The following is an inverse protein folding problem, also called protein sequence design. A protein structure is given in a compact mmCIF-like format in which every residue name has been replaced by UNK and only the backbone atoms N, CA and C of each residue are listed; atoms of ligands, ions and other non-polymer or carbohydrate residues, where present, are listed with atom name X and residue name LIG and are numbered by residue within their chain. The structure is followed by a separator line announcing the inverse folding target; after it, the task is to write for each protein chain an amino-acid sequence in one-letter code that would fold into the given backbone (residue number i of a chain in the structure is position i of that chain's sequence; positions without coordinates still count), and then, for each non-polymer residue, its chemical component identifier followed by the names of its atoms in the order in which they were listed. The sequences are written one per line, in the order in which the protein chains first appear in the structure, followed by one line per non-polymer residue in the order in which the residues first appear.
data_IF_182512534598
#
_entry.id   IF_182512534598
#
_cell.length_a   1.000
_cell.length_b   1.000
_cell.length_c   1.000
_cell.angle_alpha   90.00
_cell.angle_beta   90.00
_cell.angle_gamma   90.00
#
_symmetry.space_group_name_H-M   'P 1'
#
loop_
_entity.id
_entity.type
_entity.pdbx_description
1 polymer ?
#
# COMPACT_ATOMS: atom_id res chain seq x y z
N UNK A 1 5.94 -12.24 6.90
CA UNK A 1 5.36 -11.16 6.16
C UNK A 1 5.01 -10.13 6.95
N UNK A 2 5.42 -8.79 6.45
CA UNK A 2 4.94 -7.60 6.90
C UNK A 2 3.46 -7.42 6.87
N UNK A 3 3.16 -7.00 8.03
CA UNK A 3 1.82 -6.80 8.21
C UNK A 3 1.39 -5.16 7.16
N UNK A 4 0.25 -5.05 6.72
CA UNK A 4 -0.60 -4.20 6.36
C UNK A 4 -0.86 -2.95 7.42
N UNK A 5 -0.12 -1.54 7.51
CA UNK A 5 0.10 -1.15 8.31
C UNK A 5 -1.01 0.69 7.58
N UNK A 6 -2.06 1.01 8.01
CA UNK A 6 -3.23 1.70 7.40
C UNK A 6 -3.13 3.62 8.16
N UNK A 7 -2.35 4.32 8.38
CA UNK A 7 -2.62 5.39 9.36
C UNK A 7 -2.44 4.90 10.63
N UNK A 8 -1.14 5.58 10.90
CA UNK A 8 -0.52 5.22 12.81
C UNK A 8 0.08 6.40 12.62
N UNK A 9 -0.53 7.38 13.75
CA UNK A 9 0.01 8.28 14.39
C UNK A 9 1.45 8.26 15.12
N UNK A 10 2.37 8.17 15.14
CA UNK A 10 3.95 7.73 15.93
C UNK A 10 3.20 7.95 17.56
N UNK A 11 2.33 8.53 17.97
CA UNK A 11 1.97 8.94 19.22
C UNK A 11 1.30 8.08 19.54
N UNK A 12 0.46 7.08 18.84
CA UNK A 12 0.08 5.99 19.57
C UNK A 12 1.16 4.77 19.80
N UNK A 13 2.28 4.79 19.24
CA UNK A 13 3.27 3.83 19.40
C UNK A 13 3.72 4.08 20.49
N UNK A 14 3.84 2.69 21.21
CA UNK A 14 5.11 2.34 22.29
C UNK A 14 6.20 2.38 22.06
N UNK A 15 7.15 2.71 23.14
CA UNK A 15 8.67 2.56 23.30
C UNK A 15 9.00 1.83 23.65
N UNK A 16 10.13 1.16 22.87
CA UNK A 16 11.25 0.28 22.94
C UNK A 16 12.01 0.51 23.81
N UNK A 17 13.02 -0.01 24.37
CA UNK A 17 14.57 0.09 23.81
C UNK A 17 15.13 -0.19 22.58
N UNK A 18 15.73 0.39 21.87
CA UNK A 18 16.30 0.52 20.58
C UNK A 18 17.18 -0.82 20.54
N UNK A 19 17.27 -1.93 19.04
CA UNK A 19 18.20 -2.58 18.50
C UNK A 19 18.95 -2.43 18.06
N UNK A 20 19.88 -1.39 18.08
CA UNK A 20 20.64 -0.65 18.02
C UNK A 20 22.48 -1.80 18.44
N UNK A 21 22.52 -3.00 17.79
CA UNK A 21 23.52 -3.90 18.67
C UNK A 21 24.92 -3.28 18.35
N UNK A 22 26.08 -2.99 19.42
CA UNK A 22 27.19 -2.62 19.97
C UNK A 22 27.64 -1.03 19.80
N UNK A 23 26.20 -0.55 19.76
CA UNK A 23 26.66 1.15 20.34
C UNK A 23 26.51 1.55 21.90
N UNK A 24 27.26 2.34 22.28
CA UNK A 24 27.23 2.91 23.53
C UNK A 24 26.44 4.38 23.40
N UNK A 25 25.62 4.43 24.83
CA UNK A 25 24.72 5.37 24.58
C UNK A 25 23.09 4.75 24.45
N UNK A 26 21.91 5.40 25.33
CA UNK A 26 20.92 5.25 25.39
C UNK A 26 20.05 5.67 23.99
N UNK A 27 19.38 5.01 23.24
CA UNK A 27 18.10 5.25 22.20
C UNK A 27 16.44 4.13 22.51
N UNK A 28 15.71 4.94 21.99
CA UNK A 28 14.89 3.83 22.44
C UNK A 28 13.88 3.86 20.63
N UNK A 29 13.20 3.30 20.28
CA UNK A 29 12.30 2.80 19.11
C UNK A 29 10.84 2.95 19.17
N UNK A 30 10.15 3.47 18.20
CA UNK A 30 8.64 2.85 17.89
C UNK A 30 8.86 2.94 16.34
N UNK A 31 8.44 0.58 16.91
CA UNK A 31 8.51 0.15 15.77
C UNK A 31 7.23 -0.02 14.97
N UNK A 32 7.12 1.11 13.72
CA UNK A 32 6.34 1.61 12.75
C UNK A 32 5.59 0.71 12.11
N UNK A 33 6.64 -0.74 11.42
CA UNK A 33 6.17 -1.80 10.79
C UNK A 33 7.60 -2.98 11.38
N UNK A 34 7.48 -4.19 11.22
CA UNK A 34 8.08 -5.09 11.76
C UNK A 34 7.48 -6.37 10.51
N UNK A 35 8.45 -7.11 10.14
CA UNK A 35 8.29 -8.51 9.57
C UNK A 35 8.79 -9.35 10.45
N UNK A 36 8.02 -10.05 11.58
CA UNK A 36 8.66 -10.96 12.28
C UNK A 36 9.21 -12.55 11.70
N UNK A 37 9.28 -12.39 10.43
CA UNK A 37 9.82 -13.35 9.62
C UNK A 37 11.57 -13.43 9.52
N UNK A 38 11.77 -12.54 8.88
CA UNK A 38 13.13 -11.82 8.29
C UNK A 38 13.83 -10.61 9.31
N UNK A 39 13.06 -9.89 10.33
CA UNK A 39 13.49 -9.01 10.96
C UNK A 39 13.37 -7.60 10.15
N UNK A 40 12.93 -7.83 9.17
CA UNK A 40 12.97 -6.38 8.17
C UNK A 40 11.60 -5.45 8.86
N UNK A 41 12.44 -3.84 9.23
CA UNK A 41 11.84 -2.96 10.51
C UNK A 41 11.91 -1.54 9.72
N UNK A 42 10.54 -0.86 9.57
CA UNK A 42 10.84 0.04 9.93
C UNK A 42 10.73 1.29 11.31
N UNK A 43 11.50 1.59 11.74
CA UNK A 43 11.19 2.26 12.71
C UNK A 43 11.34 4.14 13.21
N UNK A 44 10.86 4.40 14.74
CA UNK A 44 11.75 5.98 14.70
C UNK A 44 12.31 5.74 16.02
N UNK A 45 13.36 6.40 15.86
CA UNK A 45 14.46 6.50 17.07
C UNK A 45 14.70 7.77 17.76
N UNK A 46 14.94 8.10 18.59
CA UNK A 46 15.01 8.91 19.29
C UNK A 46 16.64 8.84 20.32
N UNK A 47 17.58 9.47 20.55
CA UNK A 47 18.35 9.19 21.50
C UNK A 47 18.84 10.34 22.58
N UNK A 48 18.19 9.43 23.38
CA UNK A 48 17.97 10.57 24.70
C UNK A 48 20.02 11.08 25.71
N UNK A 49 20.65 10.10 24.99
CA UNK A 49 22.09 10.93 25.31
C UNK A 49 22.57 10.39 23.99
N UNK A 50 23.74 11.39 24.20
CA UNK A 50 24.34 10.67 22.81
C UNK A 50 25.02 9.58 22.84
N UNK A 51 24.87 8.78 21.25
CA UNK A 51 24.83 7.31 21.11
C UNK A 51 26.17 7.35 20.11
N UNK A 52 26.70 6.15 20.29
CA UNK A 52 27.93 6.19 18.82
C UNK A 52 28.31 4.58 19.12
N UNK A 53 28.80 4.04 17.71
CA UNK A 53 28.76 2.70 17.21
C UNK A 53 30.48 2.95 16.76
N UNK A 54 31.42 2.25 16.96
CA UNK A 54 32.92 1.75 15.67
C UNK A 54 31.86 1.53 14.41
N UNK A 55 32.86 1.23 13.76
CA UNK A 55 32.59 0.85 12.13
C UNK A 55 32.30 -0.67 12.33
N UNK A 56 31.83 -1.55 11.34
CA UNK A 56 30.92 -2.43 11.22
C UNK A 56 30.29 -2.78 10.00
N UNK A 57 29.99 -4.31 10.15
CA UNK A 57 28.93 -4.61 8.45
C UNK A 57 27.81 -4.61 9.66
N UNK A 58 26.52 -4.55 8.80
CA UNK A 58 25.47 -4.82 8.65
C UNK A 58 24.56 -6.02 8.48
N UNK A 59 23.96 -6.68 8.99
CA UNK A 59 23.46 -7.96 8.57
C UNK A 59 22.04 -7.48 8.02
N UNK A 60 21.43 -6.34 7.78
CA UNK A 60 20.35 -6.07 6.91
C UNK A 60 21.09 -4.78 5.93
N UNK A 61 19.83 -4.44 5.19
CA UNK A 61 20.38 -3.17 4.23
C UNK A 61 19.71 -2.15 5.34
N UNK A 62 20.50 -1.05 5.53
CA UNK A 62 20.18 -0.03 6.46
C UNK A 62 20.08 1.32 5.71
N UNK A 63 18.93 1.44 6.17
CA UNK A 63 19.01 3.32 6.24
C UNK A 63 18.85 3.81 7.55
N UNK A 64 18.97 5.28 7.70
CA UNK A 64 19.29 5.93 8.57
C UNK A 64 18.74 7.69 8.12
N UNK A 65 17.64 8.35 8.36
CA UNK A 65 17.86 9.63 7.78
C UNK A 65 16.90 10.47 9.48
N UNK A 66 17.81 11.64 9.08
CA UNK A 66 17.49 12.44 10.27
C UNK A 66 16.37 13.43 10.16
N UNK A 67 15.63 13.37 11.55
CA UNK A 67 14.00 14.11 11.52
C UNK A 67 14.75 15.65 12.19
N UNK A 68 16.01 15.18 13.18
CA UNK A 68 15.64 16.34 14.14
C UNK A 68 17.14 16.13 14.75
N UNK A 69 18.10 16.91 14.72
CA UNK A 69 19.51 16.41 15.37
C UNK A 69 20.32 16.27 14.66
N UNK A 70 21.28 15.47 15.06
CA UNK A 70 22.76 15.48 14.37
C UNK A 70 23.29 14.02 14.57
N UNK A 71 23.44 13.78 12.84
CA UNK A 71 24.37 11.97 12.43
C UNK A 71 25.39 12.96 12.25
N UNK A 72 26.47 11.95 12.45
CA UNK A 72 28.05 11.86 12.06
C UNK A 72 28.29 10.49 11.76
N UNK A 73 28.56 10.33 10.39
CA UNK A 73 29.18 9.34 9.87
C UNK A 73 30.41 9.53 9.08
N UNK A 74 31.60 8.59 10.11
CA UNK A 74 32.46 9.07 9.46
C UNK A 74 33.17 10.27 9.39
N UNK A 75 33.89 11.19 9.31
CA UNK A 75 33.88 12.48 9.14
C UNK A 75 32.84 13.24 8.62
N UNK A 76 31.60 13.26 8.41
CA UNK A 76 30.59 13.37 7.51
C UNK A 76 29.94 13.80 8.17
N UNK A 77 29.47 15.18 8.66
CA UNK A 77 27.83 15.82 9.87
C UNK A 77 26.97 16.38 9.49
N UNK A 78 25.55 15.89 9.41
CA UNK A 78 24.59 15.54 8.69
C UNK A 78 23.55 16.02 10.14
N UNK A 79 22.51 17.22 9.21
CA UNK A 79 21.64 17.39 10.55
C UNK A 79 20.01 16.80 9.69
N UNK A 80 19.10 17.90 9.68
CA UNK A 80 17.87 17.45 9.53
C UNK A 80 18.12 17.29 7.80
N UNK A 81 17.10 16.00 7.46
CA UNK A 81 17.19 15.39 5.93
C UNK A 81 18.70 14.81 5.50
N UNK A 82 19.46 14.54 6.56
CA UNK A 82 20.69 13.75 6.60
C UNK A 82 20.38 12.52 5.98
N UNK A 83 20.72 11.67 5.39
CA UNK A 83 20.49 10.75 4.36
C UNK A 83 22.06 8.99 4.48
N UNK A 84 22.01 8.20 5.56
CA UNK A 84 23.24 7.13 4.99
C UNK A 84 22.34 5.71 4.31
N UNK A 85 22.52 5.06 3.63
CA UNK A 85 21.93 3.92 3.05
C UNK A 85 23.18 3.20 3.31
N UNK A 86 23.27 1.86 4.07
CA UNK A 86 24.84 0.91 4.21
C UNK A 86 24.07 -0.28 3.73
N UNK A 87 24.48 -0.73 2.74
CA UNK A 87 24.08 -2.17 2.49
C UNK A 87 24.19 -3.03 3.06
N UNK A 88 23.66 -4.48 3.07
CA UNK A 88 24.07 -5.66 3.92
C UNK A 88 24.99 -6.03 3.45
N UNK A 89 25.94 -6.54 4.33
CA UNK A 89 27.33 -6.77 4.65
C UNK A 89 28.61 -6.05 3.50
N UNK A 90 28.04 -4.74 3.03
CA UNK A 90 29.42 -3.93 3.27
C UNK A 90 29.48 -2.90 4.53
N UNK A 91 31.27 -3.07 4.54
CA UNK A 91 31.84 -2.70 5.93
C UNK A 91 31.42 -1.03 5.60
N UNK A 92 30.76 -0.56 7.15
CA UNK A 92 30.10 1.13 7.48
C UNK A 92 30.99 1.36 8.15
N UNK A 93 31.43 3.07 8.31
CA UNK A 93 32.23 3.53 9.20
C UNK A 93 31.79 3.58 10.48
N UNK A 94 32.25 4.57 11.69
CA UNK A 94 31.71 4.80 13.02
C UNK A 94 30.78 5.80 12.44
N UNK A 95 29.67 5.40 13.46
CA UNK A 95 27.85 6.04 13.88
C UNK A 95 28.15 6.78 14.83
N UNK A 96 27.73 8.11 14.63
CA UNK A 96 27.28 8.86 16.20
C UNK A 96 25.83 9.87 15.84
N UNK A 97 25.52 9.97 17.04
CA UNK A 97 24.39 10.80 17.11
C UNK A 97 24.27 11.82 18.21
N UNK A 98 24.37 12.76 18.36
CA UNK A 98 23.90 14.00 19.31
C UNK A 98 22.80 13.44 20.04
N UNK A 99 22.58 13.97 21.43
CA UNK A 99 21.85 14.00 22.14
C UNK A 99 20.57 14.77 21.56
N UNK A 100 19.01 14.08 21.88
CA UNK A 100 18.17 14.97 21.54
C UNK A 100 17.71 14.63 19.67
N UNK A 101 18.81 13.94 18.99
CA UNK A 101 18.67 13.64 17.57
C UNK A 101 17.44 12.28 17.78
N UNK A 102 16.74 12.72 16.23
CA UNK A 102 15.58 11.90 15.99
C UNK A 102 15.74 11.34 14.95
N UNK A 103 15.41 9.91 14.62
CA UNK A 103 16.11 9.37 13.01
C UNK A 103 14.76 8.37 12.48
N UNK A 104 14.90 8.42 11.35
CA UNK A 104 14.03 7.27 11.00
C UNK A 104 15.25 6.18 10.78
N UNK A 105 14.86 5.02 11.02
CA UNK A 105 15.50 3.55 11.08
C UNK A 105 15.04 3.02 10.19
N UNK A 106 15.58 2.11 8.92
CA UNK A 106 15.10 1.02 8.37
C UNK A 106 16.06 -0.09 8.03
N UNK A 107 15.67 -1.17 7.89
CA UNK A 107 16.27 -2.27 7.97
C UNK A 107 15.37 -3.71 7.09
N UNK A 108 15.99 -3.22 5.75
CA UNK A 108 15.60 -4.59 4.90
C UNK A 108 16.56 -6.10 4.99
N UNK A 109 15.77 -7.29 4.49
CA UNK A 109 16.35 -8.62 4.37
C UNK A 109 17.22 -8.89 5.60
N UNK A 110 17.45 -8.94 6.89
CA UNK A 110 17.78 -9.12 8.18
C UNK A 110 17.44 -8.30 9.65
N UNK A 111 18.03 -8.85 10.04
CA UNK A 111 18.18 -8.44 11.26
C UNK A 111 18.85 -7.56 12.09
N UNK A 112 18.48 -7.34 13.38
CA UNK A 112 19.46 -5.76 13.88
C UNK A 112 21.26 -6.20 14.59
N UNK A 113 21.45 -7.51 13.41
CA UNK A 113 23.00 -7.76 13.64
C UNK A 113 24.00 -7.15 13.34
N UNK A 114 24.96 -7.03 13.48
CA UNK A 114 26.40 -6.03 13.25
C UNK A 114 27.31 -6.61 13.93
N UNK A 115 28.44 -7.08 12.71
CA UNK A 115 29.70 -7.66 13.05
C UNK A 115 30.91 -6.15 13.17
N UNK A 116 31.47 -5.99 14.34
CA UNK A 116 32.14 -5.45 14.36
C UNK A 116 33.50 -5.45 13.78
N UNK A 117 33.79 -4.48 12.83
CA UNK A 117 35.21 -4.30 12.69
C UNK A 117 36.23 -2.89 12.81
N UNK A 118 37.49 -3.22 12.35
CA UNK A 118 38.72 -1.98 12.97
C UNK A 118 38.41 -0.98 11.81
N UNK A 119 37.87 -0.66 10.93
CA UNK A 119 37.53 0.07 9.90
C UNK A 119 37.06 0.01 8.87
N UNK A 120 35.97 0.62 7.77
CA UNK A 120 35.14 0.37 6.33
C UNK A 120 36.18 0.23 5.38
N UNK A 121 37.53 -0.42 5.42
CA UNK A 121 38.37 -0.90 4.84
C UNK A 121 38.48 -2.65 4.86
N UNK A 122 37.80 -2.84 6.01
CA UNK A 122 37.84 -4.32 6.07
C UNK A 122 37.05 -4.85 5.09
N UNK A 123 37.46 -6.52 4.54
CA UNK A 123 36.76 -7.26 3.83
C UNK A 123 35.22 -7.06 3.91
N UNK A 124 34.36 -6.96 3.31
CA UNK A 124 32.97 -7.17 3.27
C UNK A 124 32.47 -8.56 3.20
N UNK A 125 31.16 -8.81 2.93
CA UNK A 125 31.12 -10.53 2.85
C UNK A 125 30.80 -10.62 1.50
N UNK A 126 31.16 -12.21 1.06
CA UNK A 126 31.17 -12.34 0.10
C UNK A 126 30.03 -12.05 -1.39
N UNK A 127 28.58 -11.52 -0.80
CA UNK A 127 27.78 -11.49 -1.60
C UNK A 127 27.01 -10.15 -1.50
N UNK A 128 27.83 -9.31 -0.88
CA UNK A 128 27.53 -8.03 -0.67
C UNK A 128 27.77 -7.11 -1.68
N UNK A 129 26.85 -6.02 -2.14
CA UNK A 129 26.52 -5.65 -3.58
C UNK A 129 26.30 -4.05 -2.35
N UNK A 130 26.82 -3.20 -4.15
CA UNK A 130 26.90 -1.50 -3.94
C UNK A 130 27.76 -0.95 -2.82
N UNK A 131 27.69 -0.26 -2.48
CA UNK A 131 28.32 0.84 -1.44
C UNK A 131 27.44 1.10 -0.86
N UNK A 132 27.84 2.42 0.56
CA UNK A 132 27.46 3.27 1.26
C UNK A 132 27.24 4.67 0.63
N UNK A 133 25.83 5.01 0.47
CA UNK A 133 25.44 6.25 0.13
C UNK A 133 25.25 7.18 1.42
N UNK A 134 25.59 8.72 1.02
CA UNK A 134 25.69 9.64 2.45
C UNK A 134 25.24 10.77 1.66
N UNK A 135 23.90 11.43 1.66
CA UNK A 135 23.68 12.21 0.95
C UNK A 135 22.74 13.54 2.26
N UNK A 136 23.10 15.09 1.71
CA UNK A 136 22.42 15.93 2.66
C UNK A 136 21.19 16.07 2.16
N UNK A 137 19.62 15.98 1.76
CA UNK A 137 19.13 16.12 1.14
C UNK A 137 18.09 17.20 0.80
N UNK A 138 18.98 18.30 1.90
CA UNK A 138 18.32 19.51 2.10
C UNK A 138 19.13 20.23 1.04
N UNK A 139 20.60 19.73 0.57
CA UNK A 139 21.24 20.87 -0.57
C UNK A 139 20.34 19.82 -2.06
N UNK A 140 19.83 19.23 -2.13
CA UNK A 140 19.38 18.78 -3.41
C UNK A 140 18.15 19.63 -4.12
N UNK A 141 18.05 19.47 -5.24
CA UNK A 141 16.59 19.89 -5.92
C UNK A 141 15.61 19.20 -5.71
N UNK A 142 14.30 19.86 -5.55
CA UNK A 142 13.15 19.35 -6.24
C UNK A 142 12.93 18.86 -7.85
N UNK A 143 12.86 18.00 -7.43
CA UNK A 143 12.25 17.48 -9.33
C UNK A 143 10.89 17.35 -9.34
N UNK A 144 10.48 18.45 -10.62
CA UNK A 144 9.04 17.82 -11.05
C UNK A 144 8.69 16.19 -11.23
N UNK A 145 7.17 15.53 -10.92
CA UNK A 145 7.61 14.16 -11.07
C UNK A 145 7.01 14.05 -12.47
N UNK A 146 7.70 13.62 -13.47
CA UNK A 146 7.44 13.85 -15.13
C UNK A 146 6.62 12.76 -16.05
N UNK A 147 5.73 12.49 -14.86
CA UNK A 147 4.53 11.25 -15.08
C UNK A 147 3.39 12.02 -15.64
N UNK A 148 2.79 11.48 -17.27
CA UNK A 148 1.82 12.44 -17.39
C UNK A 148 0.67 11.14 -16.68
N UNK A 149 -0.54 12.39 -16.51
CA UNK A 149 -1.48 11.45 -15.60
C UNK A 149 -1.97 11.67 -13.90
N UNK A 150 -1.46 12.12 -13.40
CA UNK A 150 -1.07 12.99 -12.45
C UNK A 150 -1.41 14.69 -12.22
N UNK A 151 -2.44 15.40 -11.30
CA UNK A 151 -2.23 16.76 -11.91
C UNK A 151 -0.77 16.98 -11.04
N UNK A 152 -0.18 18.58 -11.96
CA UNK A 152 0.98 18.82 -11.88
C UNK A 152 1.22 19.53 -10.55
N UNK A 153 2.41 19.04 -9.61
CA UNK A 153 2.49 19.81 -8.19
C UNK A 153 2.67 18.40 -7.78
N UNK A 154 3.31 17.47 -8.11
CA UNK A 154 4.07 16.65 -7.28
C UNK A 154 5.25 16.66 -7.29
N UNK A 155 6.84 17.02 -7.06
CA UNK A 155 8.00 16.54 -6.85
C UNK A 155 9.02 15.21 -6.12
N UNK A 156 9.90 15.15 -6.54
CA UNK A 156 11.01 14.33 -6.07
C UNK A 156 11.98 14.50 -5.59
N UNK A 157 12.83 14.20 -4.97
CA UNK A 157 14.47 13.65 -4.00
C UNK A 157 14.77 12.00 -4.28
N UNK A 158 15.55 12.04 -5.13
CA UNK A 158 15.71 10.14 -4.83
C UNK A 158 16.86 10.82 -3.65
N UNK A 159 16.90 9.90 -2.92
CA UNK A 159 17.95 9.35 -1.67
C UNK A 159 18.47 7.87 -2.16
N UNK A 160 18.15 6.83 -2.39
CA UNK A 160 18.52 5.73 -2.85
C UNK A 160 17.83 4.99 -3.54
N UNK A 161 18.43 4.35 -5.07
CA UNK A 161 17.99 3.69 -6.21
C UNK A 161 18.98 2.46 -6.09
N UNK A 162 18.24 0.92 -5.83
CA UNK A 162 18.90 0.13 -6.12
C UNK A 162 18.62 -0.26 -7.89
N UNK A 163 19.73 -0.22 -8.47
CA UNK A 163 19.32 -0.42 -9.97
C UNK A 163 19.10 -2.06 -9.81
N UNK A 164 19.24 -3.01 -9.45
CA UNK A 164 19.23 -4.51 -9.53
C UNK A 164 17.65 -4.54 -9.07
N UNK A 165 17.20 -4.42 -8.49
CA UNK A 165 16.12 -4.85 -7.61
C UNK A 165 15.05 -3.41 -7.92
N UNK A 166 15.37 -2.41 -8.48
CA UNK A 166 14.29 -1.46 -8.41
C UNK A 166 14.31 -0.78 -7.52
N UNK A 167 14.44 -1.50 -5.69
CA UNK A 167 14.16 -0.37 -4.75
C UNK A 167 14.79 0.82 -4.43
N UNK A 168 14.01 1.79 -3.89
CA UNK A 168 13.75 3.19 -3.84
C UNK A 168 13.48 3.61 -2.53
N UNK A 169 14.40 4.64 -1.75
CA UNK A 169 13.99 5.78 -1.05
C UNK A 169 13.93 6.97 -1.52
N UNK A 170 12.86 8.07 -1.46
CA UNK A 170 12.55 9.13 -1.93
C UNK A 170 12.06 10.06 -1.08
N UNK A 171 12.09 11.35 -0.83
CA UNK A 171 11.18 12.42 -0.57
C UNK A 171 10.31 12.64 -1.35
N UNK A 172 8.81 12.86 -1.25
CA UNK A 172 8.00 13.36 -2.13
C UNK A 172 7.30 14.26 -1.77
N UNK A 173 6.85 15.49 -2.15
CA UNK A 173 6.27 16.65 -1.56
C UNK A 173 5.07 17.23 -2.87
N UNK A 174 4.16 16.85 -2.35
CA UNK A 174 2.66 17.54 -2.95
C UNK A 174 2.42 19.03 -2.45
N UNK A 175 2.20 19.78 -3.42
CA UNK A 175 2.11 21.22 -3.29
C UNK A 175 0.50 21.07 -2.63
N UNK A 176 0.05 22.53 -2.13
CA UNK A 176 -0.85 22.69 -1.87
C UNK A 176 -2.54 22.25 -2.94
N UNK A 177 -3.49 21.78 -2.49
CA UNK A 177 -4.29 21.75 -3.84
C UNK A 177 -3.98 20.44 -4.96
N UNK A 178 -3.09 19.90 -4.66
CA UNK A 178 -2.25 18.61 -5.80
C UNK A 178 -3.23 17.64 -4.82
N UNK A 179 -3.98 16.95 -6.08
CA UNK A 179 -5.11 15.67 -5.87
C UNK A 179 -4.89 14.68 -6.99
N UNK A 180 -5.49 13.29 -6.52
CA UNK A 180 -5.56 12.44 -7.53
C UNK A 180 -6.84 11.91 -6.72
N UNK A 181 -8.20 11.66 -8.01
CA UNK A 181 -9.33 11.01 -7.65
C UNK A 181 -9.54 9.86 -8.17
N UNK A 182 -8.47 8.99 -8.28
CA UNK A 182 -8.31 7.52 -8.81
C UNK A 182 -7.69 6.63 -8.00
N UNK A 183 -8.73 5.45 -7.53
CA UNK A 183 -7.95 4.54 -6.55
C UNK A 183 -6.82 4.32 -7.56
N UNK A 184 -5.38 4.28 -6.70
CA UNK A 184 -4.29 3.56 -7.01
C UNK A 184 -3.69 1.81 -6.33
N UNK A 185 -3.48 1.04 -7.14
CA UNK A 185 -2.41 -0.08 -6.64
C UNK A 185 -1.10 0.16 -7.68
N UNK A 186 -0.05 -1.01 -6.81
CA UNK A 186 0.65 -0.51 -7.37
C UNK A 186 1.39 -2.40 -7.35
N UNK A 187 2.34 -2.69 -7.87
CA UNK A 187 3.14 -4.37 -7.98
C UNK A 187 4.24 -4.43 -7.01
N UNK A 188 4.67 -3.56 -6.47
CA UNK A 188 5.32 -3.36 -5.45
C UNK A 188 4.68 -3.19 -3.95
N UNK A 189 5.35 -2.76 -2.72
CA UNK A 189 5.13 -2.53 -1.74
C UNK A 189 5.23 -0.83 -1.37
N UNK A 190 4.21 0.00 -0.60
CA UNK A 190 4.81 1.46 -0.58
C UNK A 190 4.60 1.88 0.59
N UNK A 191 5.65 2.37 1.26
CA UNK A 191 5.35 2.90 2.92
C UNK A 191 6.01 3.97 2.73
N UNK A 192 4.95 5.01 4.07
CA UNK A 192 5.42 6.36 3.88
C UNK A 192 5.75 6.80 5.43
N UNK A 193 6.25 7.74 5.70
CA UNK A 193 6.25 8.18 7.09
C UNK A 193 6.34 10.03 6.85
N UNK A 194 5.07 10.98 7.04
CA UNK A 194 4.61 11.71 6.98
C UNK A 194 5.86 13.14 7.76
N UNK A 195 6.37 13.74 6.82
CA UNK A 195 7.43 14.80 7.62
C UNK A 195 7.10 15.90 8.01
N UNK A 196 6.19 16.59 6.85
CA UNK A 196 5.81 17.65 7.09
C UNK A 196 4.08 17.93 6.58
N UNK A 197 3.34 18.98 7.07
CA UNK A 197 1.74 19.49 6.10
C UNK A 197 0.96 17.84 6.40
N UNK A 198 -0.27 17.80 5.51
CA UNK A 198 -1.19 17.34 5.68
C UNK A 198 -1.50 16.86 4.51
N UNK A 199 -2.03 15.51 4.42
CA UNK A 199 -2.97 14.91 3.22
C UNK A 199 -3.98 14.61 3.76
N UNK A 200 -5.33 14.76 3.33
CA UNK A 200 -6.48 14.25 3.47
C UNK A 200 -6.59 12.74 2.53
N UNK A 201 -7.30 11.69 2.89
CA UNK A 201 -7.73 10.82 1.71
C UNK A 201 -8.65 9.81 2.25
N UNK A 202 -9.32 8.83 1.36
CA UNK A 202 -10.46 8.10 1.81
C UNK A 202 -10.25 7.10 3.42
N UNK A 203 -8.61 7.06 3.94
CA UNK A 203 -8.80 5.86 4.87
C UNK A 203 -8.27 6.48 6.34
N UNK A 204 -8.26 8.45 6.10
CA UNK A 204 -8.11 8.96 7.06
C UNK A 204 -6.99 10.13 6.66
N UNK A 205 -6.10 10.65 7.62
CA UNK A 205 -5.60 12.19 7.58
C UNK A 205 -4.16 11.85 7.32
N UNK A 206 -2.86 11.81 6.78
CA UNK A 206 -1.57 11.92 6.50
C UNK A 206 -0.99 12.85 7.22
N UNK A 207 -0.59 13.59 8.51
CA UNK A 207 -0.56 14.44 9.35
C UNK A 207 1.17 14.11 9.41
N UNK A 208 1.98 15.14 9.70
CA UNK A 208 3.14 15.05 10.20
C UNK A 208 3.18 13.82 11.24
N UNK A 209 4.08 12.89 11.40
CA UNK A 209 4.36 11.55 12.42
C UNK A 209 3.25 11.05 12.13
N UNK A 210 2.45 10.59 11.07
CA UNK A 210 1.61 9.75 10.60
C UNK A 210 2.83 8.74 9.62
N UNK A 211 2.52 6.99 9.63
CA UNK A 211 3.26 6.17 8.97
C UNK A 211 2.16 5.21 8.32
N UNK A 212 2.54 4.85 7.10
CA UNK A 212 1.74 3.54 6.65
C UNK A 212 2.72 2.55 5.78
N UNK A 213 2.22 1.84 6.09
CA UNK A 213 3.07 0.51 5.13
C UNK A 213 1.78 -0.52 3.98
N UNK A 214 2.00 -0.12 3.15
CA UNK A 214 0.83 -0.98 2.02
C UNK A 214 1.77 -1.97 1.60
N UNK A 215 1.38 -3.28 1.79
CA UNK A 215 1.77 -4.52 0.84
C UNK A 215 1.60 -4.20 -0.69
N UNK A 216 1.97 -4.80 -1.38
CA UNK A 216 1.70 -5.01 -2.87
C UNK A 216 0.24 -4.79 -2.90
N UNK A 217 -0.64 -4.43 -4.46
CA UNK A 217 -1.57 -4.28 -4.60
C UNK A 217 -2.74 -3.81 -3.86
N UNK A 218 -2.05 -3.09 -2.70
CA UNK A 218 -3.63 -2.74 -1.72
C UNK A 218 -3.74 -1.26 -2.35
N UNK A 219 -4.83 -0.99 -2.33
CA UNK A 219 -5.65 -0.18 -3.16
C UNK A 219 -5.96 1.15 -1.80
N UNK A 220 -5.38 2.34 -2.84
CA UNK A 220 -5.71 3.52 -1.65
C UNK A 220 -5.87 5.29 -2.90
N UNK A 221 -6.28 5.78 -2.07
CA UNK A 221 -6.78 7.11 -2.78
C UNK A 221 -8.35 7.59 -2.41
N UNK A 222 -8.96 8.87 -2.64
CA UNK A 222 -8.72 9.90 -3.00
C UNK A 222 -7.85 10.81 -2.66
N UNK A 223 -6.94 11.31 -3.27
CA UNK A 223 -6.02 12.36 -2.09
C UNK A 223 -5.93 13.67 -2.26
N UNK A 224 -5.90 14.38 -1.36
CA UNK A 224 -5.86 15.91 -1.34
C UNK A 224 -5.07 16.15 -0.72
N UNK A 225 -4.10 16.66 -1.14
CA UNK A 225 -2.77 17.84 -0.49
C UNK A 225 -3.80 19.17 0.57
N UNK A 226 -3.30 19.18 1.63
CA UNK A 226 -4.14 19.85 2.12
C UNK A 226 -3.09 21.84 2.34
N UNK A 227 -4.01 22.83 2.83
CA UNK A 227 -2.99 23.76 3.26
C UNK A 227 -1.79 23.72 3.48
N UNK A 228 -0.74 24.43 2.41
CA UNK A 228 0.92 23.97 2.76
C UNK A 228 1.60 23.13 2.41
N UNK A 229 0.78 22.25 1.70
CA UNK A 229 1.04 20.77 1.13
C UNK A 229 1.19 19.94 2.09
N UNK A 230 2.46 18.76 1.52
CA UNK A 230 2.32 17.53 2.11
C UNK A 230 3.86 17.29 2.02
N UNK A 231 4.94 16.91 2.60
CA UNK A 231 5.90 16.00 2.59
C UNK A 231 6.12 14.65 2.93
N UNK A 232 6.62 13.38 2.62
CA UNK A 232 7.27 12.20 3.22
C UNK A 232 8.56 11.88 2.84
N UNK A 233 8.88 11.57 3.59
CA UNK A 233 10.02 9.78 2.94
C UNK A 233 9.13 8.84 2.84
N UNK A 234 9.61 8.19 1.78
CA UNK A 234 8.65 7.14 1.25
C UNK A 234 9.83 6.00 0.45
N UNK A 235 9.15 5.05 0.12
CA UNK A 235 9.98 4.05 0.35
C UNK A 235 9.34 2.63 -0.80
N UNK A 236 9.56 2.28 -2.02
CA UNK A 236 9.24 0.84 -2.11
C UNK A 236 9.85 0.18 -3.09
N UNK A 237 9.78 -1.37 -2.51
CA UNK A 237 10.43 -2.28 -3.03
C UNK A 237 10.66 -3.09 -4.72
N UNK A 238 9.99 -2.26 -5.61
CA UNK A 238 10.14 -1.76 -7.09
C UNK A 238 9.83 -1.05 -7.60
N UNK A 239 9.61 -1.29 -9.03
CA UNK A 239 9.00 0.14 -9.78
C UNK A 239 7.13 0.15 -9.38
N UNK A 240 7.25 1.95 -8.65
CA UNK A 240 6.27 2.21 -8.85
C UNK A 240 4.93 2.87 -9.94
N UNK A 241 4.38 1.16 -10.90
CA UNK A 241 3.25 1.60 -11.56
C UNK A 241 1.71 1.93 -10.83
N UNK A 242 1.49 2.33 -11.17
CA UNK A 242 0.39 3.42 -10.79
C UNK A 242 -1.28 2.68 -11.62
N UNK A 243 -1.55 1.46 -11.03
CA UNK A 243 -3.32 0.78 -11.82
C UNK A 243 -4.36 1.93 -11.00
N UNK A 244 -5.04 2.08 -12.14
CA UNK A 244 -5.93 2.79 -11.45
C UNK A 244 -7.64 1.49 -11.52
N UNK A 245 -8.30 1.79 -10.45
CA UNK A 245 -9.61 1.49 -10.19
C UNK A 245 -10.41 2.18 -10.34
N UNK A 246 -11.81 1.82 -11.13
CA UNK A 246 -13.15 2.91 -10.96
C UNK A 246 -14.41 1.71 -11.30
N UNK A 247 -15.55 2.67 -10.31
CA UNK A 247 -16.77 1.82 -10.73
C UNK A 247 -16.53 0.61 -9.37
N UNK A 248 -15.72 0.38 -8.35
CA UNK A 248 -14.92 -0.09 -7.77
C UNK A 248 -16.37 -0.42 -6.87
N UNK A 249 -16.08 -2.08 -6.18
CA UNK A 249 -17.47 -2.19 -5.45
C UNK A 249 -17.24 -3.75 -4.90
N UNK A 250 -17.28 -3.99 -2.94
CA UNK A 250 -17.43 -5.10 -2.84
C UNK A 250 -18.76 -5.40 -2.27
N UNK A 251 -19.20 -6.74 -2.26
CA UNK A 251 -20.69 -6.97 -1.67
C UNK A 251 -20.19 -8.39 -1.31
N UNK A 252 -20.64 -8.73 0.35
CA UNK A 252 -20.55 -9.97 0.72
C UNK A 252 -22.08 -10.38 1.58
N UNK A 253 -22.04 -11.37 1.46
CA UNK A 253 -23.30 -11.58 2.44
C UNK A 253 -23.84 -12.83 2.08
N UNK A 254 -24.64 -13.13 2.99
CA UNK A 254 -25.23 -15.15 3.15
C UNK A 254 -26.57 -15.04 4.13
N UNK A 255 -26.64 -16.30 4.70
CA UNK A 255 -27.93 -16.99 5.46
C UNK A 255 -27.33 -16.65 6.83
N UNK A 256 -27.62 -15.85 7.45
CA UNK A 256 -27.73 -16.13 9.00
C UNK A 256 -28.48 -17.05 9.71
N UNK A 257 -27.97 -17.93 10.30
CA UNK A 257 -28.47 -19.28 11.07
C UNK A 257 -29.09 -19.45 12.18
N UNK A 258 -28.43 -18.62 13.07
CA UNK A 258 -28.68 -17.79 14.64
C UNK A 258 -28.60 -16.58 15.01
N UNK A 259 -28.35 -15.81 14.18
CA UNK A 259 -28.81 -13.75 14.68
C UNK A 259 -29.19 -13.04 14.00
N UNK A 260 -30.67 -13.81 13.27
CA UNK A 260 -31.59 -13.14 12.98
C UNK A 260 -32.02 -12.49 14.35
N UNK A 261 -32.83 -11.12 13.86
CA UNK A 261 -33.33 -10.00 15.07
C UNK A 261 -34.11 -11.13 15.85
N UNK A 262 -34.79 -12.62 15.60
CA UNK A 262 -35.98 -13.14 16.16
C UNK A 262 -34.99 -14.09 16.40
N UNK A 263 -33.62 -14.41 16.85
CA UNK A 263 -32.64 -15.36 16.64
C UNK A 263 -33.00 -16.74 15.71
N UNK A 264 -33.73 -16.35 14.52
CA UNK A 264 -33.79 -17.47 13.77
C UNK A 264 -33.16 -17.24 12.27
N UNK A 265 -33.64 -17.78 11.08
CA UNK A 265 -32.36 -17.44 9.74
C UNK A 265 -33.18 -16.14 8.96
N UNK A 266 -32.08 -15.51 8.70
CA UNK A 266 -32.23 -14.28 7.59
C UNK A 266 -31.40 -14.20 6.63
N UNK A 267 -31.72 -14.10 5.76
CA UNK A 267 -30.59 -13.85 4.19
C UNK A 267 -30.55 -12.54 4.78
N UNK A 268 -28.95 -12.13 4.52
CA UNK A 268 -28.41 -10.84 4.53
C UNK A 268 -27.07 -10.27 3.46
N UNK A 269 -26.94 -9.52 2.99
CA UNK A 269 -26.12 -8.53 2.54
C UNK A 269 -25.56 -7.03 2.71
N UNK A 270 -24.91 -7.30 2.86
CA UNK A 270 -23.70 -5.71 2.78
C UNK A 270 -22.48 -5.25 1.93
N UNK A 271 -22.63 -4.05 1.19
CA UNK A 271 -22.02 -3.41 0.46
C UNK A 271 -21.28 -2.39 1.18
N UNK A 272 -19.81 -2.69 0.56
CA UNK A 272 -18.95 -1.12 0.19
C UNK A 272 -19.89 0.15 0.40
N UNK A 273 -20.61 0.50 -0.29
CA UNK A 273 -21.87 1.07 -0.86
C UNK A 273 -22.50 1.33 0.99
N UNK A 274 -22.96 0.31 1.26
CA UNK A 274 -23.71 0.75 2.69
C UNK A 274 -23.20 0.74 3.72
N UNK A 275 -21.45 0.53 3.73
CA UNK A 275 -20.80 1.12 4.54
C UNK A 275 -20.61 2.06 4.83
N UNK A 276 -20.16 3.07 3.72
CA UNK A 276 -20.10 4.52 3.27
C UNK A 276 -21.40 5.38 3.18
N UNK A 277 -22.55 4.78 3.36
CA UNK A 277 -23.57 4.93 3.69
C UNK A 277 -23.76 6.67 4.59
N UNK A 278 -24.25 7.76 4.56
CA UNK A 278 -24.22 8.57 5.16
C UNK A 278 -23.95 10.15 4.63
N UNK A 279 -23.64 11.00 5.70
CA UNK A 279 -23.00 12.35 5.58
C UNK A 279 -21.48 12.42 4.87
N UNK A 280 -21.36 12.53 3.92
CA UNK A 280 -19.82 12.83 3.67
C UNK A 280 -18.73 13.68 4.82
N UNK A 281 -17.79 12.79 5.16
CA UNK A 281 -16.81 13.80 5.61
C UNK A 281 -15.78 14.22 5.24
N UNK A 282 -15.82 14.56 4.04
CA UNK A 282 -15.00 15.24 2.98
C UNK A 282 -15.26 16.68 2.94
N UNK A 283 -14.41 17.90 3.16
CA UNK A 283 -15.54 19.09 2.93
C UNK A 283 -15.43 19.47 1.85
N UNK A 284 -16.33 20.87 1.63
CA UNK A 284 -16.69 21.46 0.38
C UNK A 284 -15.54 21.98 -0.43
N UNK A 285 -14.37 22.26 0.34
CA UNK A 285 -12.77 21.87 -0.15
C UNK A 285 -12.23 20.62 -0.84
N UNK A 286 -12.38 19.66 0.12
CA UNK A 286 -11.98 18.31 -0.62
C UNK A 286 -12.26 18.03 -2.18
N UNK A 287 -13.99 18.15 -2.25
CA UNK A 287 -14.18 17.93 -3.67
C UNK A 287 -14.15 18.94 -4.55
N UNK A 288 -13.95 19.89 -4.65
CA UNK A 288 -13.69 20.54 -5.53
C UNK A 288 -12.15 20.63 -5.92
N UNK A 289 -11.10 20.21 -5.11
CA UNK A 289 -10.05 20.09 -5.28
C UNK A 289 -10.00 18.45 -6.51
N UNK A 290 -10.98 17.32 -5.61
CA UNK A 290 -10.81 16.30 -6.53
C UNK A 290 -11.39 16.44 -7.87
N UNK A 291 -12.79 16.84 -8.18
CA UNK A 291 -13.33 17.96 -9.00
C UNK A 291 -12.22 18.46 -9.88
N UNK A 292 -11.47 19.11 -9.54
CA UNK A 292 -10.25 19.77 -10.23
C UNK A 292 -9.18 18.89 -10.94
N UNK A 293 -9.00 18.07 -9.78
CA UNK A 293 -7.87 17.06 -10.87
C UNK A 293 -8.91 15.77 -12.01
N UNK A 294 -10.17 15.56 -11.59
CA UNK A 294 -10.67 14.98 -12.79
C UNK A 294 -10.76 15.79 -13.95
N UNK A 295 -11.51 16.85 -13.81
CA UNK A 295 -11.36 17.68 -15.33
C UNK A 295 -9.85 17.70 -16.05
N UNK A 296 -8.89 18.04 -15.56
CA UNK A 296 -7.32 18.05 -15.67
C UNK A 296 -7.44 16.67 -16.38
N UNK A 297 -7.63 15.32 -16.34
CA UNK A 297 -7.53 14.28 -16.87
C UNK A 297 -8.55 14.35 -18.17
N UNK A 298 -9.98 15.15 -18.13
CA UNK A 298 -10.65 15.03 -19.36
C UNK A 298 -9.97 15.85 -20.02
N UNK A 299 -8.98 17.16 -19.89
CA UNK A 299 -9.03 17.47 -20.51
C UNK A 299 -7.05 17.56 -21.10
N UNK A 300 -7.01 16.44 -20.57
CA UNK A 300 -5.61 15.47 -20.90
C UNK A 300 -6.04 14.41 -22.21
N UNK A 301 -7.33 14.14 -22.73
CA UNK A 301 -7.97 13.00 -23.35
C UNK A 301 -8.09 12.10 -22.84
N UNK A 302 -7.46 11.99 -21.54
CA UNK A 302 -8.19 10.52 -20.45
C UNK A 302 -9.07 10.68 -20.11
N UNK A 303 -10.57 10.69 -20.64
CA UNK A 303 -11.58 10.76 -18.99
C UNK A 303 -11.39 9.98 -17.98
N UNK A 304 -11.85 10.09 -17.39
CA UNK A 304 -12.25 9.11 -16.38
C UNK A 304 -13.82 8.99 -15.53
N UNK A 305 -14.08 8.15 -14.91
CA UNK A 305 -14.97 7.77 -14.34
C UNK A 305 -15.58 9.32 -13.51
N UNK A 306 -16.79 10.01 -13.62
CA UNK A 306 -17.03 11.24 -12.71
C UNK A 306 -16.96 10.83 -11.35
N UNK A 307 -16.14 11.43 -10.13
CA UNK A 307 -16.34 10.94 -8.70
C UNK A 307 -17.40 11.06 -8.18
N UNK A 308 -17.85 10.31 -7.37
CA UNK A 308 -18.93 10.05 -6.66
C UNK A 308 -18.37 9.64 -5.16
N UNK A 309 -18.71 10.39 -4.17
CA UNK A 309 -18.74 10.16 -2.75
C UNK A 309 -19.20 8.60 -2.89
N UNK A 310 -18.07 7.35 -2.10
CA UNK A 310 -18.75 6.15 -1.90
C UNK A 310 -20.06 6.40 -0.70
N UNK A 311 -21.33 5.31 -1.15
CA UNK A 311 -22.06 4.96 -0.49
C UNK A 311 -23.37 6.05 -0.59
N UNK A 312 -22.88 6.81 -2.08
CA UNK A 312 -23.52 8.17 -2.34
C UNK A 312 -24.08 7.70 -4.23
N UNK A 313 -25.27 8.10 -4.35
CA UNK A 313 -25.90 7.39 -5.84
C UNK A 313 -26.26 5.95 -6.06
N UNK A 314 -26.25 5.18 -6.82
CA UNK A 314 -26.56 3.76 -7.28
C UNK A 314 -25.30 2.83 -6.77
N UNK A 315 -25.70 1.58 -5.77
CA UNK A 315 -24.57 0.97 -5.26
C UNK A 315 -24.12 0.06 -6.96
N UNK A 316 -23.09 0.65 -7.34
CA UNK A 316 -22.27 -0.47 -7.86
C UNK A 316 -21.98 -1.70 -7.79
N UNK A 317 -22.06 -2.40 -6.73
CA UNK A 317 -22.44 -4.04 -6.32
C UNK A 317 -24.05 -4.43 -6.88
N UNK A 318 -25.01 -3.67 -6.65
CA UNK A 318 -26.02 -4.48 -7.34
C UNK A 318 -26.14 -3.58 -8.75
N UNK A 319 -25.46 -3.08 -9.67
CA UNK A 319 -25.61 -2.24 -11.08
C UNK A 319 -24.65 -3.76 -11.40
N UNK A 320 -23.78 -3.99 -10.81
CA UNK A 320 -22.77 -5.15 -11.16
C UNK A 320 -23.43 -6.52 -11.38
N UNK A 321 -24.40 -6.88 -10.29
CA UNK A 321 -24.79 -7.74 -10.27
C UNK A 321 -26.54 -8.05 -11.45
N UNK A 322 -26.93 -6.79 -11.60
CA UNK A 322 -27.81 -6.43 -12.24
C UNK A 322 -27.54 -6.64 -13.87
N UNK A 323 -26.52 -6.16 -14.30
CA UNK A 323 -25.60 -6.71 -15.29
C UNK A 323 -25.12 -7.52 -15.60
N UNK A 324 -24.45 -8.81 -14.59
CA UNK A 324 -24.54 -9.87 -14.98
C UNK A 324 -25.63 -10.71 -14.86
N UNK A 325 -26.35 -10.50 -14.49
CA UNK A 325 -28.09 -11.47 -14.57
C UNK A 325 -28.36 -10.98 -15.68
N UNK A 326 -28.67 -9.93 -16.38
CA UNK A 326 -29.13 -9.49 -17.58
C UNK A 326 -28.35 -10.18 -18.92
N UNK A 327 -26.78 -10.53 -18.95
CA UNK A 327 -26.14 -11.38 -19.53
C UNK A 327 -26.23 -12.77 -19.19
N UNK A 328 -26.79 -13.13 -18.41
CA UNK A 328 -26.58 -14.78 -17.87
C UNK A 328 -28.42 -14.96 -18.31
N UNK A 329 -29.26 -14.54 -18.88
CA UNK A 329 -30.30 -14.29 -19.32
C UNK A 329 -30.37 -14.86 -20.67
N UNK A 330 -30.15 -16.63 -20.74
CA UNK A 330 -30.59 -16.71 -22.90
C UNK A 330 -31.55 -16.17 -22.82
N UNK A 331 -31.41 -15.61 -24.22
CA UNK A 331 -32.07 -14.86 -25.04
C UNK A 331 -33.48 -15.45 -25.08
N UNK A 332 -34.53 -15.28 -24.08
CA UNK A 332 -35.72 -16.20 -24.74
C UNK A 332 -36.25 -15.66 -25.85
N UNK A 333 -35.78 -16.35 -27.03
CA UNK A 333 -36.79 -15.73 -28.28
C UNK A 333 -37.71 -15.29 -28.19
N UNK A 334 -38.32 -14.75 -28.75
CA UNK A 334 -39.68 -14.31 -29.31
C UNK A 334 -40.32 -15.72 -30.05
N UNK A 335 -40.36 -16.48 -29.27
CA UNK A 335 -41.65 -17.53 -30.23
C UNK A 335 -42.54 -17.22 -30.47
N UNK A 336 -43.15 -17.74 -31.73
CA UNK A 336 -44.68 -17.27 -32.23
C UNK A 336 -45.53 -17.82 -31.46
N UNK A 337 -46.88 -18.20 -31.17
CA UNK A 337 -47.55 -18.74 -31.42
C UNK A 337 -48.30 -19.75 -30.31
N UNK A 338 -49.05 -19.51 -29.69
CA UNK A 338 -49.41 -20.83 -28.92
C UNK A 338 -49.86 -22.08 -29.67
N UNK A 339 -50.11 -23.09 -29.37
CA UNK A 339 -50.45 -24.49 -29.76
C UNK A 339 -50.05 -25.71 -28.20
N UNK A 340 -51.48 -25.63 -28.29
CA UNK A 340 -51.57 -26.58 -26.99
C UNK A 340 -51.40 -28.23 -27.89
N UNK A 341 -50.80 -28.99 -26.91
CA UNK A 341 -51.04 -30.20 -27.10
C UNK A 341 -50.80 -30.88 -25.31
N UNK A 342 -51.06 -31.75 -24.48
CA UNK A 342 -51.18 -32.65 -23.97
C UNK A 342 -50.49 -34.30 -24.89
N UNK A 343 -49.47 -34.61 -23.96
CA UNK A 343 -49.30 -36.24 -23.68
C UNK A 343 -48.57 -37.17 -22.75
N UNK A 344 -49.33 -37.12 -21.56
CA UNK A 344 -48.11 -37.88 -20.54
C UNK A 344 -47.54 -39.37 -21.10
N UNK A 345 -46.21 -39.63 -20.45
CA UNK A 345 -45.98 -40.87 -19.97
C UNK A 345 -44.84 -40.60 -18.99
N UNK A 346 -45.09 -41.74 -17.76
CA UNK A 346 -44.01 -41.78 -16.76
C UNK A 346 -43.64 -43.06 -17.33
N UNK A 347 -41.80 -43.07 -17.18
CA UNK A 347 -41.61 -44.31 -16.17
C UNK A 347 -40.11 -44.20 -16.19
N UNK A 348 -39.79 -45.29 -15.21
CA UNK A 348 -38.71 -45.01 -14.29
C UNK A 348 -37.74 -45.34 -14.21
N UNK A 349 -36.36 -44.78 -13.41
CA UNK A 349 -35.01 -45.33 -13.08
C UNK A 349 -33.85 -44.88 -13.82
N UNK A 350 -32.96 -43.95 -13.26
CA UNK A 350 -31.73 -44.42 -13.01
C UNK A 350 -31.05 -43.33 -11.98
N UNK A 351 -30.73 -43.87 -10.35
CA UNK A 351 -29.71 -42.99 -9.97
C UNK A 351 -28.39 -43.26 -10.37
N UNK A 352 -27.48 -42.25 -10.60
CA UNK A 352 -26.12 -42.25 -11.18
C UNK A 352 -25.92 -40.94 -10.28
N UNK A 353 -25.28 -41.40 -9.32
CA UNK A 353 -24.39 -40.36 -8.42
C UNK A 353 -22.93 -40.13 -10.14
N UNK A 354 -23.02 -39.25 -10.28
CA UNK A 354 -21.74 -39.13 -10.92
C UNK A 354 -21.53 -37.48 -10.85
N UNK A 355 -20.08 -37.12 -9.95
CA UNK A 355 -19.60 -36.04 -9.69
C UNK A 355 -18.97 -35.76 -10.59
N UNK A 356 -19.52 -34.92 -11.87
CA UNK A 356 -19.05 -34.04 -12.69
C UNK A 356 -17.98 -33.23 -12.07
N UNK A 357 -16.74 -32.66 -13.67
CA UNK A 357 -16.03 -31.60 -12.65
C UNK A 357 -16.77 -30.39 -12.15
N UNK A 358 -16.13 -30.21 -11.21
CA UNK A 358 -16.75 -28.69 -10.67
C UNK A 358 -17.13 -27.62 -11.38
N UNK A 359 -18.49 -27.36 -11.09
CA UNK A 359 -18.96 -26.02 -11.43
C UNK A 359 -18.03 -25.05 -11.76
N UNK A 360 -17.19 -24.37 -12.17
CA UNK A 360 -16.70 -23.59 -12.64
C UNK A 360 -17.54 -22.33 -13.01
N UNK A 361 -18.25 -21.50 -11.69
CA UNK A 361 -18.69 -20.40 -12.37
C UNK A 361 -18.61 -19.84 -13.24
N UNK A 362 -19.98 -19.77 -14.50
CA UNK A 362 -19.44 -19.31 -15.95
C UNK A 362 -19.57 -17.82 -15.95
N UNK A 363 -17.67 -17.52 -15.44
CA UNK A 363 -17.77 -16.26 -15.55
C UNK A 363 -17.56 -15.41 -16.63
N UNK A 364 -17.39 -16.24 -18.33
CA UNK A 364 -17.31 -16.27 -19.49
C UNK A 364 -18.94 -15.28 -19.86
N UNK A 365 -20.00 -16.07 -19.59
CA UNK A 365 -21.00 -15.35 -19.32
C UNK A 365 -21.50 -14.09 -19.16
N UNK A 366 -20.29 -13.60 -17.87
CA UNK A 366 -20.68 -12.09 -16.86
C UNK A 366 -19.91 -11.02 -17.94
N UNK A 367 -19.35 -11.80 -19.04
CA UNK A 367 -17.37 -11.19 -19.45
C UNK A 367 -16.95 -10.87 -18.29
N UNK A 368 -16.67 -11.39 -17.54
CA UNK A 368 -15.64 -11.56 -16.36
C UNK A 368 -14.66 -12.16 -16.46
N UNK A 369 -13.45 -12.08 -16.64
CA UNK A 369 -12.22 -12.69 -16.70
C UNK A 369 -12.46 -13.89 -15.98
N UNK A 370 -12.02 -15.13 -15.75
CA UNK A 370 -11.97 -16.02 -15.20
C UNK A 370 -11.10 -15.45 -14.13
N UNK A 371 -10.84 -15.62 -12.65
CA UNK A 371 -10.31 -15.11 -11.66
C UNK A 371 -8.50 -15.56 -11.70
N UNK A 372 -8.35 -17.00 -12.12
CA UNK A 372 -7.31 -17.56 -11.89
C UNK A 372 -6.30 -16.49 -13.30
N UNK A 373 -7.17 -15.90 -14.13
CA UNK A 373 -6.58 -15.53 -15.56
C UNK A 373 -5.62 -14.17 -15.60
N UNK A 374 -6.24 -13.22 -14.30
CA UNK A 374 -5.33 -12.45 -13.67
C UNK A 374 -4.46 -12.18 -13.00
N UNK A 375 -4.07 -13.53 -12.59
CA UNK A 375 -2.83 -13.97 -11.74
C UNK A 375 -1.46 -14.15 -12.67
N UNK A 376 -0.77 -13.95 -11.72
CA UNK A 376 0.51 -14.31 -12.36
C UNK A 376 1.04 -15.62 -12.25
N UNK A 377 1.14 -16.57 -13.34
CA UNK A 377 1.65 -17.89 -13.46
C UNK A 377 2.68 -18.15 -11.76
N UNK A 378 3.48 -17.73 -11.25
CA UNK A 378 3.87 -17.71 -10.18
C UNK A 378 3.20 -17.26 -9.10
N UNK A 379 2.52 -16.68 -9.07
CA UNK A 379 1.91 -16.52 -7.91
C UNK A 379 1.15 -17.33 -6.97
N UNK A 380 1.50 -18.80 -7.26
CA UNK A 380 0.66 -19.78 -6.94
C UNK A 380 2.27 -20.93 -6.67
N UNK A 381 2.91 -20.88 -7.38
CA UNK A 381 3.88 -22.19 -6.83
C UNK A 381 4.94 -21.92 -6.35
N UNK A 382 5.20 -20.59 -5.41
CA UNK A 382 6.36 -20.68 -4.53
C UNK A 382 6.22 -20.55 -3.46
N UNK A 383 7.20 -20.63 -2.47
CA UNK A 383 6.54 -19.89 -1.01
C UNK A 383 6.12 -19.05 0.04
N UNK A 384 5.58 -18.23 -0.85
CA UNK A 384 4.84 -17.06 -1.06
C UNK A 384 3.29 -17.26 -1.62
N UNK A 385 3.47 -18.38 -2.02
CA UNK A 385 2.15 -18.96 -2.79
C UNK A 385 0.86 -18.40 -1.76
N UNK A 386 0.83 -18.24 -0.83
CA UNK A 386 -0.44 -17.63 0.65
C UNK A 386 -0.55 -16.47 1.06
N UNK A 387 0.70 -15.88 -0.06
CA UNK A 387 1.06 -13.99 0.50
C UNK A 387 0.49 -13.59 -0.73
N UNK A 388 -0.65 -12.92 -0.93
CA UNK A 388 -1.16 -11.89 -2.10
C UNK A 388 -0.53 -10.21 -2.10
N UNK A 389 0.13 -10.13 -1.26
CA UNK A 389 0.68 -8.98 -0.59
C UNK A 389 2.02 -8.72 -0.77
N UNK A 390 2.55 -9.91 -0.98
CA UNK A 390 3.89 -9.71 -1.71
C UNK A 390 4.69 -9.33 -3.33
N UNK A 391 5.29 -8.36 -3.32
CA UNK A 391 5.81 -8.00 -3.72
C UNK A 391 6.30 -9.19 -4.86
N UNK A 392 6.25 -8.90 -6.47
CA UNK A 392 6.57 -9.66 -7.56
C UNK A 392 7.14 -8.38 -8.07
N UNK A 393 8.63 -8.96 -8.70
CA UNK A 393 9.33 -8.45 -9.87
C UNK A 393 8.59 -8.55 -11.08
N UNK A 394 7.97 -7.33 -11.26
CA UNK A 394 7.36 -6.37 -12.20
C UNK A 394 8.12 -5.34 -12.84
N UNK A 395 7.96 -4.83 -14.12
CA UNK A 395 8.54 -4.72 -15.22
C UNK A 395 7.60 -4.35 -15.83
N UNK A 396 7.78 -2.43 -16.16
CA UNK A 396 6.73 -1.68 -17.16
C UNK A 396 6.83 -2.45 -18.81
N UNK A 397 5.42 -3.03 -19.05
CA UNK A 397 5.53 -3.53 -20.20
C UNK A 397 5.31 -4.71 -20.21
N UNK A 398 4.91 -5.79 -18.52
CA UNK A 398 5.40 -6.92 -18.88
C UNK A 398 3.72 -7.49 -18.76
N UNK A 399 3.15 -8.66 -19.06
CA UNK A 399 2.11 -9.09 -19.90
C UNK A 399 0.66 -8.96 -18.88
N UNK A 400 0.66 -8.67 -17.29
CA UNK A 400 -0.41 -8.77 -16.90
C UNK A 400 -0.45 -7.41 -16.04
N UNK A 401 -1.22 -6.48 -15.73
CA UNK A 401 -1.48 -5.82 -14.52
C UNK A 401 -2.24 -6.58 -13.87
N UNK A 402 -2.07 -6.58 -12.10
CA UNK A 402 -2.80 -7.37 -11.29
C UNK A 402 -3.48 -7.01 -10.55
N UNK A 403 -4.91 -7.68 -10.26
CA UNK A 403 -6.41 -7.12 -9.58
C UNK A 403 -5.23 -6.75 -8.03
N UNK A 404 -6.24 -5.30 -7.84
CA UNK A 404 -6.03 -5.16 -6.35
C UNK A 404 -6.61 -6.03 -5.42
N UNK A 405 -5.59 -5.95 -4.25
CA UNK A 405 -6.03 -6.90 -2.90
C UNK A 405 -6.70 -5.87 -1.99
N UNK A 406 -8.12 -6.31 -1.27
CA UNK A 406 -8.72 -6.03 -0.63
C UNK A 406 -7.67 -6.34 1.26
N UNK A 407 -6.98 -5.87 1.99
CA UNK A 407 -6.23 -5.95 3.25
C UNK A 407 -7.67 -5.87 4.17
N UNK A 408 -7.87 -7.20 4.95
CA UNK A 408 -8.82 -7.56 5.42
C UNK A 408 -8.99 -6.68 6.98
N UNK A 409 -7.63 -6.35 7.15
CA UNK A 409 -7.56 -5.67 8.63
C UNK A 409 -5.91 -4.69 8.84
N UNK A 410 -6.28 -3.81 8.14
CA UNK A 410 -4.68 -3.10 8.53
C UNK A 410 -4.56 -2.41 10.33
N UNK A 411 -3.60 -2.52 10.28
CA UNK A 411 -3.18 -2.01 11.74
C UNK A 411 -3.65 -0.55 11.54
N UNK A 412 -3.96 0.17 12.58
CA UNK A 412 -4.63 1.34 12.37
C UNK A 412 -4.56 2.00 13.41
N UNK A 413 -4.30 3.66 13.39
CA UNK A 413 -4.27 4.60 15.18
C UNK A 413 -6.38 4.48 15.02
N UNK A 414 -6.26 3.95 16.52
CA UNK A 414 -7.85 4.86 16.99
C UNK A 414 -8.08 5.73 16.89
N UNK A 415 -6.81 7.25 17.07
CA UNK A 415 -7.23 8.57 17.59
C UNK A 415 -7.28 9.27 16.05
N UNK A 416 -7.11 8.77 14.50
CA UNK A 416 -7.15 9.19 13.81
C UNK A 416 -8.30 9.35 12.58
N UNK A 417 -9.13 8.61 12.65
CA UNK A 417 -10.23 8.82 12.15
C UNK A 417 -11.32 8.11 11.76
N UNK A 418 -12.62 7.92 11.25
CA UNK A 418 -13.31 6.79 10.61
C UNK A 418 -13.09 5.92 9.46
N UNK A 419 -13.18 4.99 9.24
CA UNK A 419 -13.30 4.11 7.99
C UNK A 419 -14.62 4.07 7.85
N UNK A 420 -14.97 4.46 6.96
CA UNK A 420 -16.55 4.54 6.26
C UNK A 420 -16.76 3.32 4.84
N UNK A 421 -15.24 2.82 4.75
CA UNK A 421 -15.55 2.25 3.29
C UNK A 421 -15.44 3.09 2.43
N UNK A 422 -15.32 3.96 2.56
CA UNK A 422 -14.59 5.29 0.91
C UNK A 422 -13.54 4.37 0.48
N UNK A 423 -13.76 4.30 -1.24
CA UNK A 423 -12.83 3.50 -1.78
C UNK A 423 -12.47 2.13 -1.56
N UNK A 424 -12.99 1.41 -0.87
CA UNK A 424 -13.45 -0.14 -0.91
C UNK A 424 -14.00 -0.96 -1.95
#
# INVERSE_FOLDING_TARGET
MRPHVETIQEKDYIWHRAELTGGEGRAVERRLSVDEEDGSSSLRIDFPTAWGRGPGIHHADTEYYVLEGEMRYGESVLGKGGYVHAPKGVPAEALRFAEGTRILHYREYGDAGFDAVESASAPGWPDARGGITVHASAESDWLAVPNAGPMPGLFVKYLHVDPVSGFYTRLVYAKEGWADHRLAHHPCYEEAYTLDGKMSYNFGDLDAGTYFFRPARVKHGHFVAMEGGTTWLMRSDGELENWYTQNEWVRWGGDAVNYATDGGRMTWSYSSHDLAGGRSWRSDHDLRVLHTALNFQKEQGAPDTDYMQHGTGPDQSLVAMAKAFDLARPAQGHGPEHDHDHDHDHDEDAHTTDQGPGHAHDHAALGWPAPGTLEHPDERTDDRTHNWGAGRAWKRGADRPLPPILSTLPVRSRSLGRWDGDGM
#
